data_IF_819409174024
#
_entry.id   IF_819409174024
#
_cell.length_a   1.000
_cell.length_b   1.000
_cell.length_c   1.000
_cell.angle_alpha   90.00
_cell.angle_beta   90.00
_cell.angle_gamma   90.00
#
_symmetry.space_group_name_H-M   'P 1'
#
loop_
_entity.id
_entity.type
_entity.pdbx_description
1 polymer ?
#
# COMPACT_ATOMS: atom_id res chain seq x y z
N UNK A 1 -3.45 21.01 25.73
CA UNK A 1 -2.47 20.24 25.23
C UNK A 1 -3.20 19.57 24.03
N UNK A 2 -3.20 19.94 22.85
CA UNK A 2 -4.52 19.35 21.72
C UNK A 2 -3.66 18.38 21.65
N UNK A 3 -3.55 16.97 21.75
CA UNK A 3 -3.10 15.78 20.84
C UNK A 3 -3.74 15.64 19.27
N UNK A 4 -2.65 16.41 18.92
CA UNK A 4 -2.64 16.22 17.17
C UNK A 4 -3.59 14.92 16.73
N UNK A 5 -4.69 15.49 16.30
CA UNK A 5 -5.81 14.40 15.85
C UNK A 5 -5.17 13.42 14.73
N UNK A 6 -4.85 12.31 14.74
CA UNK A 6 -4.09 11.68 14.07
C UNK A 6 -5.14 11.44 12.76
N UNK A 7 -4.86 12.31 11.87
CA UNK A 7 -5.67 12.00 10.73
C UNK A 7 -5.92 10.87 9.53
N UNK A 8 -6.25 9.96 10.37
CA UNK A 8 -6.25 9.04 9.25
C UNK A 8 -7.03 8.97 8.35
N UNK A 9 -7.64 9.30 7.05
CA UNK A 9 -8.65 8.91 5.73
C UNK A 9 -9.54 8.60 6.45
N UNK A 10 -10.98 9.00 6.15
CA UNK A 10 -11.76 8.04 6.04
C UNK A 10 -11.76 6.80 5.10
N UNK A 11 -12.03 5.53 5.56
CA UNK A 11 -12.14 4.55 5.15
C UNK A 11 -13.27 4.66 4.09
N UNK A 12 -12.79 4.76 2.86
CA UNK A 12 -13.97 4.47 1.59
C UNK A 12 -14.10 2.60 1.17
N UNK A 13 -13.61 1.51 1.48
CA UNK A 13 -13.46 0.84 1.43
C UNK A 13 -12.73 0.14 0.25
N UNK A 14 -12.00 1.13 0.51
CA UNK A 14 -10.32 0.57 -0.73
C UNK A 14 -9.33 0.53 0.27
N UNK A 15 -8.13 -0.52 -0.32
CA UNK A 15 -6.87 -0.92 0.48
C UNK A 15 -7.37 -1.00 1.82
N UNK A 16 -8.18 -1.49 2.61
CA UNK A 16 -8.31 -2.37 3.64
C UNK A 16 -7.27 -2.54 4.46
N UNK A 17 -6.04 -3.61 4.27
CA UNK A 17 -4.51 -3.43 4.40
C UNK A 17 -4.18 -2.10 5.13
N UNK A 18 -3.81 -1.14 4.49
CA UNK A 18 -3.49 0.00 4.99
C UNK A 18 -4.59 0.92 5.93
N UNK A 19 -5.46 0.47 5.61
CA UNK A 19 -6.72 1.54 6.62
C UNK A 19 -6.52 0.52 8.10
N UNK A 20 -6.99 -0.96 8.08
CA UNK A 20 -6.95 -1.39 9.00
C UNK A 20 -5.64 -1.29 9.81
N UNK A 21 -4.07 -1.97 9.17
CA UNK A 21 -2.98 -1.02 10.04
C UNK A 21 -2.87 0.27 10.61
N UNK A 22 -3.20 1.10 10.01
CA UNK A 22 -3.22 2.67 10.83
C UNK A 22 -4.20 2.97 11.94
N UNK A 23 -5.54 1.97 11.72
CA UNK A 23 -6.62 2.38 12.20
C UNK A 23 -6.50 1.23 13.72
N UNK A 24 -5.30 0.30 13.61
CA UNK A 24 -4.87 -0.68 14.92
C UNK A 24 -3.81 0.30 15.53
N UNK A 25 -2.78 0.90 14.93
CA UNK A 25 -1.91 2.16 15.74
C UNK A 25 -2.90 3.13 16.28
N UNK A 26 -4.16 3.44 15.75
CA UNK A 26 -4.98 4.44 16.65
C UNK A 26 -5.28 4.11 17.75
N UNK A 27 -5.82 2.90 17.56
CA UNK A 27 -6.24 2.15 18.86
C UNK A 27 -5.50 1.86 19.44
N UNK A 28 -4.24 1.52 19.20
CA UNK A 28 -2.93 0.98 20.20
C UNK A 28 -2.79 2.16 21.13
N UNK A 29 -2.48 3.22 20.03
CA UNK A 29 -2.11 4.77 21.34
C UNK A 29 -3.07 5.14 22.10
N UNK A 30 -3.85 4.43 21.54
CA UNK A 30 -5.81 5.23 23.14
C UNK A 30 -5.81 3.76 23.84
N UNK A 31 -4.78 2.98 23.66
CA UNK A 31 -5.19 1.83 25.01
C UNK A 31 -6.55 0.41 24.97
N UNK A 32 -6.93 1.46 23.80
CA UNK A 32 -8.40 0.08 22.95
C UNK A 32 -8.19 -0.99 21.99
N UNK A 33 -6.66 -1.33 21.90
CA UNK A 33 -6.53 -2.57 20.70
C UNK A 33 -7.20 -3.63 21.49
N UNK A 34 -6.43 -4.08 23.21
CA UNK A 34 -6.99 -5.04 23.58
C UNK A 34 -8.42 -5.37 23.82
N UNK A 35 -9.37 -4.34 23.81
CA UNK A 35 -11.02 -5.13 23.38
C UNK A 35 -11.38 -5.24 22.05
N UNK A 36 -10.78 -4.87 21.29
CA UNK A 36 -10.87 -4.98 20.01
C UNK A 36 -10.39 -6.53 18.96
N UNK A 37 -9.34 -6.54 19.42
CA UNK A 37 -8.27 -7.77 19.38
C UNK A 37 -9.25 -9.11 20.00
N UNK A 38 -9.88 -8.87 21.07
CA UNK A 38 -10.64 -9.77 21.81
C UNK A 38 -9.91 -10.42 22.77
N UNK A 39 -8.46 -9.63 23.36
CA UNK A 39 -7.98 -10.34 24.67
C UNK A 39 -8.09 -10.51 25.36
N UNK A 40 -9.37 -9.37 25.81
CA UNK A 40 -10.11 -8.81 26.79
C UNK A 40 -11.27 -9.31 26.45
N UNK A 41 -11.72 -9.94 27.11
CA UNK A 41 -13.94 -10.38 27.14
C UNK A 41 -14.61 -9.71 28.12
N UNK A 42 -15.57 -9.26 27.59
CA UNK A 42 -16.71 -9.29 28.61
C UNK A 42 -16.42 -10.80 29.86
N UNK A 43 -16.32 -11.48 29.48
CA UNK A 43 -16.64 -12.65 30.11
C UNK A 43 -15.59 -12.70 31.35
N UNK A 44 -14.25 -12.20 31.23
CA UNK A 44 -13.22 -12.15 31.63
C UNK A 44 -13.18 -11.04 32.76
N UNK A 45 -14.19 -10.22 32.80
CA UNK A 45 -14.64 -9.18 33.85
C UNK A 45 -14.93 -9.45 35.16
N UNK A 46 -14.40 -9.80 36.41
CA UNK A 46 -14.84 -10.23 37.50
C UNK A 46 -15.14 -9.12 38.28
N UNK A 47 -15.16 -7.99 37.90
CA UNK A 47 -15.27 -7.16 39.12
C UNK A 47 -16.08 -5.87 38.33
N UNK A 48 -17.36 -5.22 39.14
CA UNK A 48 -18.11 -4.37 38.65
C UNK A 48 -16.85 -3.14 37.95
N UNK A 49 -15.90 -2.87 38.38
CA UNK A 49 -15.37 -2.42 37.97
C UNK A 49 -14.83 -2.19 36.51
N UNK A 50 -14.11 -3.61 36.50
CA UNK A 50 -13.91 -4.19 35.11
C UNK A 50 -14.32 -4.05 34.25
N UNK A 51 -15.71 -4.64 34.34
CA UNK A 51 -16.95 -4.54 33.36
C UNK A 51 -17.05 -2.70 32.65
N UNK A 52 -17.45 -2.17 33.66
CA UNK A 52 -17.28 -1.09 33.35
C UNK A 52 -16.19 -0.42 32.75
N UNK A 53 -15.01 -0.27 33.09
CA UNK A 53 -13.81 -0.16 32.35
C UNK A 53 -13.95 -0.70 30.87
N UNK A 54 -13.81 -2.25 30.66
CA UNK A 54 -14.27 -3.09 29.15
C UNK A 54 -15.83 -1.97 28.71
N UNK A 55 -16.88 -1.94 29.48
CA UNK A 55 -17.93 -1.38 28.46
C UNK A 55 -17.37 0.18 27.89
N UNK A 56 -16.43 1.06 28.63
CA UNK A 56 -16.41 2.25 28.48
C UNK A 56 -15.34 2.16 27.15
N UNK A 57 -13.94 1.21 27.20
CA UNK A 57 -13.34 0.95 26.40
C UNK A 57 -13.68 0.74 25.04
N UNK A 58 -14.34 -0.18 25.16
CA UNK A 58 -15.55 -0.96 23.97
C UNK A 58 -16.30 0.45 23.02
N UNK A 59 -17.25 0.76 23.95
CA UNK A 59 -17.60 2.16 23.65
C UNK A 59 -16.78 3.14 22.73
N UNK A 60 -15.70 3.59 23.25
CA UNK A 60 -14.53 4.61 22.74
C UNK A 60 -13.89 3.81 21.60
N UNK A 61 -14.01 2.89 21.38
CA UNK A 61 -12.97 2.23 20.24
C UNK A 61 -13.92 2.29 19.23
N UNK A 62 -15.42 1.49 19.53
CA UNK A 62 -16.72 1.10 18.36
C UNK A 62 -16.72 3.09 17.98
N UNK A 63 -16.72 3.96 18.63
CA UNK A 63 -16.87 5.38 18.23
C UNK A 63 -15.41 5.73 17.05
N UNK A 64 -14.61 5.58 17.54
CA UNK A 64 -13.22 5.43 16.86
C UNK A 64 -13.06 4.93 15.22
N UNK A 65 -13.58 3.38 15.36
CA UNK A 65 -13.95 2.93 14.13
C UNK A 65 -14.81 3.77 13.13
N UNK A 66 -15.80 3.73 13.66
CA UNK A 66 -17.14 4.28 12.96
C UNK A 66 -16.89 6.15 12.23
N UNK A 67 -16.18 6.61 13.10
CA UNK A 67 -15.50 7.85 12.83
C UNK A 67 -14.57 8.18 11.65
N UNK A 68 -13.76 7.02 11.76
CA UNK A 68 -12.77 6.66 10.71
C UNK A 68 -13.42 6.21 9.11
N UNK A 69 -14.79 6.13 9.26
CA UNK A 69 -15.32 5.23 7.97
C UNK A 69 -16.14 6.33 7.63
N UNK A 70 -15.74 6.16 6.25
CA UNK A 70 -16.80 6.93 5.35
C UNK A 70 -18.86 6.20 5.10
N UNK A 71 -19.26 7.38 4.84
CA UNK A 71 -21.17 6.93 5.23
C UNK A 71 -21.26 5.85 4.40
N UNK A 72 -20.60 5.53 3.18
CA UNK A 72 -21.10 4.39 2.55
C UNK A 72 -20.46 3.18 2.85
N UNK A 73 -19.67 2.72 3.67
CA UNK A 73 -18.76 1.58 4.71
C UNK A 73 -19.80 1.59 6.12
N UNK A 74 -20.16 2.63 6.68
CA UNK A 74 -21.04 2.42 8.09
C UNK A 74 -21.91 0.98 7.94
N UNK A 75 -22.46 0.99 6.80
CA UNK A 75 -23.60 -0.47 7.23
C UNK A 75 -22.98 -1.57 7.29
N UNK A 76 -21.61 -1.54 7.17
CA UNK A 76 -20.92 -2.81 7.83
C UNK A 76 -20.78 -3.22 9.06
N UNK A 77 -20.68 -2.08 9.79
CA UNK A 77 -20.78 -1.99 11.29
C UNK A 77 -21.66 -1.66 11.84
N UNK A 78 -22.88 -1.20 11.70
CA UNK A 78 -23.41 -0.42 12.00
C UNK A 78 -24.50 -1.48 13.07
N UNK A 79 -24.36 -2.58 12.73
CA UNK A 79 -25.20 -3.55 13.63
C UNK A 79 -24.49 -4.41 14.32
N UNK A 80 -23.34 -4.08 14.49
CA UNK A 80 -22.25 -4.75 15.68
C UNK A 80 -22.40 -4.69 16.99
N UNK A 81 -22.53 -5.32 17.65
CA UNK A 81 -22.72 -5.36 19.59
C UNK A 81 -21.52 -4.89 19.49
N UNK A 82 -20.48 -4.40 19.44
CA UNK A 82 -19.17 -4.02 20.05
C UNK A 82 -18.15 -3.49 18.92
N UNK A 83 -16.90 -2.80 19.67
CA UNK A 83 -16.07 -2.91 18.63
C UNK A 83 -15.22 -4.09 18.24
N UNK A 84 -15.50 -5.14 18.86
CA UNK A 84 -14.48 -6.24 18.55
C UNK A 84 -15.36 -7.01 17.55
N UNK A 85 -16.85 -7.38 17.22
CA UNK A 85 -17.59 -7.52 16.45
C UNK A 85 -17.55 -6.70 15.10
N UNK A 86 -17.51 -5.56 15.20
CA UNK A 86 -17.50 -4.03 13.95
C UNK A 86 -16.06 -4.67 13.53
N UNK A 87 -14.81 -4.77 14.28
CA UNK A 87 -13.75 -5.23 13.70
C UNK A 87 -13.86 -6.40 12.75
N UNK A 88 -14.24 -7.59 13.52
CA UNK A 88 -14.26 -8.70 12.99
C UNK A 88 -15.31 -9.06 11.68
N UNK A 89 -16.46 -8.27 11.23
CA UNK A 89 -17.07 -7.85 10.47
C UNK A 89 -16.55 -7.43 9.45
N UNK A 90 -15.83 -6.23 9.54
CA UNK A 90 -14.73 -5.64 8.37
C UNK A 90 -13.62 -6.74 7.86
N UNK A 91 -12.69 -7.98 8.70
CA UNK A 91 -12.08 -8.58 8.61
C UNK A 91 -12.95 -9.69 7.53
N UNK A 92 -14.26 -9.98 8.00
CA UNK A 92 -15.00 -11.09 6.88
C UNK A 92 -15.26 -10.64 5.46
N UNK A 93 -15.10 -9.26 5.82
CA UNK A 93 -15.70 -8.82 4.87
C UNK A 93 -14.75 -8.67 3.62
N UNK A 94 -13.66 -7.65 3.91
CA UNK A 94 -12.21 -7.20 3.28
C UNK A 94 -11.31 -8.53 3.07
N UNK A 95 -11.04 -9.41 4.06
CA UNK A 95 -10.02 -10.30 3.89
C UNK A 95 -10.82 -11.60 4.26
N UNK A 96 -12.10 -11.89 3.47
CA UNK A 96 -12.84 -13.12 3.42
C UNK A 96 -11.64 -13.85 2.33
N UNK A 97 -11.71 -15.37 3.00
CA UNK A 97 -10.56 -16.31 2.82
C UNK A 97 -11.75 -17.28 1.39
N UNK A 98 -12.02 -16.49 0.58
CA UNK A 98 -13.02 -17.11 -0.13
C UNK A 98 -11.84 -17.97 -1.37
N UNK A 99 -12.26 -18.73 -2.02
CA UNK A 99 -11.61 -19.09 -3.43
C UNK A 99 -11.40 -17.99 -4.15
N UNK A 100 -12.84 -17.14 -4.19
CA UNK A 100 -13.10 -16.44 -5.15
C UNK A 100 -12.49 -15.26 -4.86
N UNK A 101 -12.21 -14.62 -3.64
CA UNK A 101 -11.18 -13.58 -3.34
C UNK A 101 -9.64 -13.85 -3.67
N UNK A 102 -9.20 -14.88 -3.11
CA UNK A 102 -8.03 -15.27 -3.51
C UNK A 102 -7.80 -15.56 -5.21
N UNK A 103 -8.30 -16.02 -5.71
CA UNK A 103 -8.34 -15.77 -7.41
C UNK A 103 -8.45 -14.59 -7.27
N UNK A 104 -9.18 -13.36 -7.14
CA UNK A 104 -9.34 -12.41 -7.22
C UNK A 104 -7.82 -11.35 -7.81
N UNK A 105 -7.59 -11.58 -6.51
CA UNK A 105 -5.87 -11.19 -5.63
C UNK A 105 -4.95 -11.95 -6.35
N UNK A 106 -4.77 -12.81 -6.49
CA UNK A 106 -3.67 -14.45 -7.76
C UNK A 106 -3.87 -13.26 -8.88
N UNK A 107 -5.24 -12.91 -9.12
CA UNK A 107 -5.14 -12.53 -11.12
C UNK A 107 -5.17 -10.90 -11.32
N UNK A 108 -5.00 -10.09 -9.79
CA UNK A 108 -4.37 -8.84 -9.75
C UNK A 108 -2.93 -8.78 -9.85
N UNK A 109 -2.11 -9.54 -9.52
CA UNK A 109 -1.24 -10.01 -8.98
C UNK A 109 -0.42 -10.33 -10.13
N UNK A 110 -0.92 -11.17 -10.85
CA UNK A 110 -0.05 -11.85 -11.92
C UNK A 110 -0.26 -10.55 -13.16
N UNK A 111 -0.93 -10.09 -13.13
CA UNK A 111 -1.89 -9.15 -14.38
C UNK A 111 -1.25 -7.55 -13.79
N UNK A 112 -0.86 -7.05 -12.94
CA UNK A 112 -0.10 -5.60 -12.65
C UNK A 112 1.30 -5.47 -13.15
N UNK A 113 0.91 -4.84 -14.30
CA UNK A 113 1.82 -4.43 -15.33
C UNK A 113 2.44 -2.82 -15.02
N UNK A 114 3.81 -2.27 -14.86
CA UNK A 114 4.35 -0.61 -14.88
C UNK A 114 4.36 -0.65 -16.78
N UNK A 115 3.71 0.90 -16.61
CA UNK A 115 3.66 1.57 -17.95
C UNK A 115 5.26 2.39 -18.06
N UNK A 116 5.44 3.10 -19.20
CA UNK A 116 6.80 3.43 -19.74
C UNK A 116 6.20 4.80 -18.79
N UNK A 117 7.21 5.22 -17.91
CA UNK A 117 6.86 6.84 -16.80
C UNK A 117 6.58 6.27 -16.13
N UNK A 118 5.82 5.36 -15.38
CA UNK A 118 5.89 5.12 -14.32
C UNK A 118 6.80 5.52 -12.99
N UNK A 119 6.55 5.72 -11.82
CA UNK A 119 7.28 5.68 -10.85
C UNK A 119 7.50 3.97 -10.53
N UNK A 120 9.09 3.49 -10.67
CA UNK A 120 9.52 2.72 -10.18
C UNK A 120 9.41 1.69 -8.56
N UNK A 121 9.28 2.90 -7.62
CA UNK A 121 9.19 2.72 -6.17
C UNK A 121 7.33 2.06 -6.14
N UNK A 122 6.67 3.55 -6.91
CA UNK A 122 5.05 2.86 -6.72
C UNK A 122 5.15 1.59 -6.88
N UNK A 123 5.35 0.96 -7.90
CA UNK A 123 4.96 -0.27 -8.97
C UNK A 123 5.53 -1.49 -7.72
N UNK A 124 7.00 -1.55 -7.50
CA UNK A 124 7.65 -1.98 -6.34
C UNK A 124 6.23 -2.32 -5.22
N UNK A 125 6.21 -1.28 -4.55
CA UNK A 125 5.19 -1.14 -3.39
C UNK A 125 3.70 -1.62 -3.87
N UNK A 126 2.95 -1.54 -4.98
CA UNK A 126 1.78 -2.04 -4.82
C UNK A 126 1.75 -3.40 -5.55
N UNK A 127 3.06 -4.31 -6.15
CA UNK A 127 3.15 -5.54 -6.30
C UNK A 127 3.06 -6.24 -4.79
N UNK A 128 3.69 -5.12 -3.81
CA UNK A 128 4.21 -5.79 -2.41
C UNK A 128 3.00 -6.14 -1.42
N UNK A 129 1.76 -4.90 -1.26
CA UNK A 129 0.99 -4.40 -1.16
C UNK A 129 -0.42 -6.28 -1.72
N UNK A 130 0.31 -6.05 -2.61
CA UNK A 130 -1.02 -7.63 -2.87
C UNK A 130 -0.38 -8.53 -2.44
N UNK A 131 1.04 -8.40 -2.29
CA UNK A 131 1.36 -9.87 -1.56
C UNK A 131 0.64 -9.85 -0.31
N UNK A 132 1.05 -8.61 0.33
CA UNK A 132 0.56 -8.91 2.37
C UNK A 132 -1.24 -9.09 2.18
N UNK A 133 -1.89 -8.70 0.96
CA UNK A 133 -3.48 -8.76 0.61
C UNK A 133 -3.53 -10.25 0.80
N UNK A 134 -3.18 -11.25 -0.44
CA UNK A 134 -2.94 -12.43 -0.51
C UNK A 134 -2.21 -13.57 0.80
N UNK A 135 -1.65 -13.09 1.65
CA UNK A 135 -1.33 -14.04 2.93
C UNK A 135 -2.09 -13.16 3.61
N UNK A 136 -2.67 -12.40 3.97
CA UNK A 136 -3.97 -12.21 4.67
C UNK A 136 -5.34 -12.83 4.64
N UNK A 137 -5.37 -13.53 3.10
CA UNK A 137 -6.86 -14.41 3.11
C UNK A 137 -6.45 -15.87 2.72
N UNK A 138 -4.90 -16.11 3.31
CA UNK A 138 -4.67 -17.21 3.64
C UNK A 138 -4.13 -17.96 1.90
N UNK A 139 -3.54 -16.98 1.80
CA UNK A 139 -2.33 -17.36 -0.01
C UNK A 139 -1.30 -17.07 -0.39
N UNK A 140 -0.09 -17.24 0.79
CA UNK A 140 1.13 -16.53 0.66
C UNK A 140 1.67 -16.58 -0.95
N UNK A 141 2.48 -15.78 -0.75
CA UNK A 141 3.39 -15.77 -1.98
C UNK A 141 5.08 -16.43 -1.65
N UNK A 142 5.47 -17.19 -2.74
CA UNK A 142 6.90 -17.30 -2.00
C UNK A 142 7.66 -16.22 -2.73
N UNK A 143 8.82 -16.15 -1.34
CA UNK A 143 9.91 -14.78 -2.54
C UNK A 143 9.99 -14.72 -4.11
N UNK A 144 10.51 -16.15 -4.42
CA UNK A 144 10.43 -16.65 -5.89
C UNK A 144 9.67 -15.95 -6.57
N UNK A 145 8.32 -16.06 -6.59
CA UNK A 145 7.35 -15.75 -7.69
C UNK A 145 6.75 -14.51 -7.14
N UNK A 146 7.06 -13.65 -6.05
CA UNK A 146 7.20 -12.33 -6.14
C UNK A 146 8.40 -11.63 -7.35
N UNK A 147 9.58 -12.12 -6.64
CA UNK A 147 10.88 -12.17 -7.78
C UNK A 147 10.04 -11.65 -9.80
N UNK A 148 9.94 -12.80 -9.50
CA UNK A 148 9.47 -13.47 -11.26
C UNK A 148 8.10 -12.43 -11.47
N UNK A 149 7.51 -12.18 -10.57
CA UNK A 149 6.47 -11.10 -10.90
C UNK A 149 6.77 -9.97 -10.86
N UNK A 150 7.60 -9.32 -9.77
CA UNK A 150 8.05 -7.83 -10.56
C UNK A 150 8.79 -8.00 -11.53
N UNK A 151 9.88 -8.98 -12.22
CA UNK A 151 10.55 -8.97 -13.35
C UNK A 151 9.85 -8.83 -14.00
N UNK A 152 8.67 -9.71 -14.28
CA UNK A 152 8.24 -9.63 -15.89
C UNK A 152 7.09 -8.44 -15.55
N UNK A 153 6.73 -7.90 -14.67
CA UNK A 153 5.82 -6.61 -15.01
C UNK A 153 6.60 -5.50 -15.25
N UNK A 154 7.76 -5.44 -15.56
CA UNK A 154 8.40 -3.86 -15.85
C UNK A 154 7.90 -3.57 -17.19
N UNK A 155 8.26 -2.51 -17.30
CA UNK A 155 7.96 -1.72 -18.95
C UNK A 155 9.55 -1.83 -19.72
N UNK A 156 8.93 -2.23 -21.16
CA UNK A 156 10.24 -3.21 -22.12
C UNK A 156 11.82 -1.78 -21.73
N UNK A 157 11.69 -0.62 -21.31
CA UNK A 157 12.69 0.25 -21.67
C UNK A 157 13.58 -0.88 -20.21
N UNK A 158 13.33 -1.30 -19.13
CA UNK A 158 13.99 -2.24 -17.87
C UNK A 158 14.52 -3.13 -18.62
N UNK A 159 14.43 -4.05 -20.21
CA UNK A 159 15.05 -5.27 -20.40
C UNK A 159 16.63 -5.03 -20.44
N UNK A 160 17.14 -4.51 -20.22
CA UNK A 160 18.37 -5.09 -20.32
C UNK A 160 18.59 -5.28 -19.04
N UNK A 161 18.43 -4.46 -17.94
CA UNK A 161 18.55 -4.62 -16.42
C UNK A 161 17.93 -6.38 -16.15
N UNK A 162 16.74 -6.61 -16.78
CA UNK A 162 16.19 -7.93 -16.38
C UNK A 162 17.20 -9.27 -16.68
N UNK A 163 17.52 -8.76 -18.22
CA UNK A 163 18.38 -9.91 -18.80
C UNK A 163 19.85 -9.70 -18.20
N UNK A 164 20.04 -8.73 -17.62
CA UNK A 164 21.33 -9.01 -16.73
C UNK A 164 21.26 -9.56 -15.05
N UNK A 165 20.09 -9.61 -14.35
CA UNK A 165 19.50 -10.12 -13.26
C UNK A 165 19.08 -11.59 -13.67
N UNK A 166 18.48 -11.75 -14.93
CA UNK A 166 18.25 -13.14 -15.19
C UNK A 166 19.34 -14.13 -15.26
N UNK A 167 20.21 -13.29 -15.77
CA UNK A 167 21.97 -14.02 -16.09
C UNK A 167 22.23 -14.65 -15.17
N UNK A 168 22.12 -14.41 -13.75
CA UNK A 168 22.69 -14.26 -12.17
C UNK A 168 21.60 -15.24 -11.32
N UNK A 169 20.58 -15.19 -12.22
CA UNK A 169 19.47 -16.33 -11.23
C UNK A 169 19.83 -17.28 -10.15
N UNK A 170 20.47 -17.27 -9.10
CA UNK A 170 21.25 -17.96 -8.31
C UNK A 170 21.22 -16.91 -7.04
N UNK A 171 21.24 -15.77 -7.35
CA UNK A 171 21.01 -14.62 -6.20
C UNK A 171 20.27 -13.65 -6.06
N UNK A 172 18.96 -13.58 -6.93
CA UNK A 172 18.17 -13.11 -7.41
C UNK A 172 17.09 -13.00 -5.79
N UNK A 173 16.95 -12.37 -4.73
CA UNK A 173 16.37 -12.41 -4.06
C UNK A 173 15.69 -10.44 -3.90
N UNK A 174 14.39 -10.50 -3.41
CA UNK A 174 13.63 -9.50 -3.49
C UNK A 174 14.43 -7.76 -3.25
N UNK A 175 15.31 -7.97 -2.19
CA UNK A 175 16.03 -6.97 -1.78
C UNK A 175 16.88 -6.44 -2.74
N UNK A 176 17.99 -7.31 -3.40
CA UNK A 176 18.53 -7.47 -4.23
C UNK A 176 18.28 -6.73 -5.56
N UNK A 177 16.64 -7.35 -6.05
CA UNK A 177 16.17 -6.45 -7.37
C UNK A 177 15.61 -5.38 -6.75
N UNK A 178 14.91 -5.02 -5.80
CA UNK A 178 14.40 -3.86 -5.82
C UNK A 178 15.45 -2.64 -5.50
N UNK A 179 16.32 -3.10 -4.94
CA UNK A 179 17.93 -1.99 -4.78
C UNK A 179 18.56 -1.84 -6.49
N UNK A 180 18.24 -2.96 -7.28
CA UNK A 180 18.74 -2.53 -8.30
C UNK A 180 18.01 -2.05 -9.38
N UNK A 181 16.97 -1.75 -9.40
CA UNK A 181 15.32 -1.04 -10.04
C UNK A 181 15.67 0.35 -9.70
N UNK A 182 15.91 0.53 -8.00
CA UNK A 182 15.60 1.84 -8.10
C UNK A 182 17.31 2.68 -8.49
N UNK A 183 18.24 1.68 -8.39
CA UNK A 183 19.04 2.30 -8.78
C UNK A 183 19.49 2.73 -10.05
N UNK A 184 18.92 1.62 -11.07
CA UNK A 184 18.33 2.11 -12.59
C UNK A 184 17.60 3.30 -12.77
N UNK A 185 16.65 3.57 -12.16
CA UNK A 185 15.39 4.71 -12.17
C UNK A 185 16.06 6.16 -12.24
N UNK A 186 17.29 5.91 -10.63
CA UNK A 186 17.87 7.13 -10.55
C UNK A 186 18.56 7.44 -11.72
N UNK A 187 19.54 6.45 -12.54
CA UNK A 187 20.42 6.55 -13.70
C UNK A 187 19.70 7.57 -14.47
N UNK A 188 18.54 6.58 -14.84
CA UNK A 188 17.70 6.94 -15.55
C UNK A 188 16.65 8.38 -16.14
N UNK A 189 16.64 8.74 -14.85
CA UNK A 189 16.15 10.18 -14.45
C UNK A 189 17.08 11.69 -14.19
N UNK A 190 18.25 11.38 -14.64
CA UNK A 190 19.34 11.98 -14.67
C UNK A 190 19.96 11.84 -16.25
N UNK A 191 19.73 10.78 -16.95
CA UNK A 191 19.89 11.04 -18.37
C UNK A 191 19.15 11.48 -19.19
N UNK A 192 17.86 11.33 -18.62
CA UNK A 192 16.57 12.41 -19.54
C UNK A 192 16.81 13.94 -19.47
N UNK A 193 17.20 13.96 -17.82
CA UNK A 193 17.55 15.79 -17.42
C UNK A 193 18.55 16.28 -18.25
N UNK A 194 19.77 15.32 -18.09
CA UNK A 194 21.26 15.72 -19.55
C UNK A 194 20.54 15.47 -20.62
N UNK A 195 19.65 14.93 -21.23
CA UNK A 195 18.93 15.01 -22.62
C UNK A 195 18.32 15.96 -22.74
N UNK A 196 17.05 16.49 -21.96
CA UNK A 196 16.61 18.03 -22.15
C UNK A 196 17.33 18.82 -22.18
N UNK A 197 18.25 19.37 -21.06
CA UNK A 197 18.80 20.29 -21.16
C UNK A 197 19.67 20.59 -23.09
N UNK A 198 20.76 19.64 -22.99
CA UNK A 198 21.31 19.61 -24.56
C UNK A 198 20.39 20.22 -25.69
N UNK A 199 18.41 19.45 -25.88
CA UNK A 199 18.11 20.25 -26.75
C UNK A 199 17.74 21.46 -26.25
N UNK A 200 17.32 21.74 -25.06
CA UNK A 200 16.81 23.32 -24.59
C UNK A 200 18.29 24.27 -25.06
N UNK A 201 19.78 23.65 -24.69
CA UNK A 201 21.22 24.89 -25.77
C UNK A 201 20.56 24.81 -27.04
N UNK A 202 20.58 23.65 -27.87
CA UNK A 202 20.49 23.61 -29.29
C UNK A 202 19.12 24.27 -29.67
N UNK A 203 17.72 24.37 -29.28
CA UNK A 203 17.16 25.63 -29.54
C UNK A 203 17.02 26.70 -29.38
N UNK A 204 17.47 27.39 -28.58
CA UNK A 204 18.33 28.64 -27.67
C UNK A 204 19.43 29.10 -28.87
N UNK A 205 20.50 28.07 -29.42
CA UNK A 205 21.54 28.42 -30.58
C UNK A 205 20.99 28.94 -31.84
N UNK A 206 19.73 28.22 -32.32
CA UNK A 206 18.87 28.63 -33.62
C UNK A 206 17.88 29.29 -33.32
N UNK A 207 17.68 29.80 -32.26
CA UNK A 207 16.90 31.77 -32.49
C UNK A 207 17.70 32.36 -32.46
N UNK A 208 18.45 31.98 -31.97
CA UNK A 208 19.64 33.65 -32.05
C UNK A 208 20.26 33.43 -33.34
N UNK A 209 20.33 32.66 -34.25
CA UNK A 209 20.99 32.77 -35.33
C UNK A 209 20.12 33.64 -36.47
N UNK A 210 18.64 32.96 -36.44
CA UNK A 210 17.48 34.49 -37.24
C UNK A 210 17.23 35.63 -37.03
N UNK A 211 17.95 36.06 -36.45
CA UNK A 211 18.03 37.59 -36.15
C UNK A 211 19.33 38.66 -36.65
N UNK A 212 19.79 37.88 -37.05
CA UNK A 212 21.17 38.60 -37.52
C UNK A 212 21.41 38.51 -38.91
N UNK A 213 20.36 38.60 -39.64
CA UNK A 213 20.46 38.77 -41.64
C UNK A 213 19.64 39.11 -42.15
N UNK A 214 18.86 40.17 -41.55
CA UNK A 214 17.89 41.10 -42.04
C UNK A 214 18.71 42.61 -41.89
N UNK A 215 19.25 43.43 -42.28
CA UNK A 215 20.11 44.96 -42.76
C UNK A 215 21.18 44.75 -43.40
N UNK A 216 20.43 44.76 -44.76
CA UNK A 216 21.40 45.39 -46.48
C UNK A 216 20.86 45.89 -47.30
#
# INVERSE_FOLDING_TARGET
MDASSLRISKFDGTNFHAWKFKMQMVLEERDLWEVVSGEIKAEQCETHLDQATYKRKSRKAMAVICLAMEDSQLPLVRSASGACDAWSRLEDHFEKKSLANKLFLRRRFFTTMMEEGDDVLEHINKLKTLAEQLEAVGAPVCEDDLVITLLGSLSDSYQFLITALESRSDTLSWELVTSRLLHEEMKRKEQGSKKVMKLRKVKRSSQGTISAKGDQ
#
